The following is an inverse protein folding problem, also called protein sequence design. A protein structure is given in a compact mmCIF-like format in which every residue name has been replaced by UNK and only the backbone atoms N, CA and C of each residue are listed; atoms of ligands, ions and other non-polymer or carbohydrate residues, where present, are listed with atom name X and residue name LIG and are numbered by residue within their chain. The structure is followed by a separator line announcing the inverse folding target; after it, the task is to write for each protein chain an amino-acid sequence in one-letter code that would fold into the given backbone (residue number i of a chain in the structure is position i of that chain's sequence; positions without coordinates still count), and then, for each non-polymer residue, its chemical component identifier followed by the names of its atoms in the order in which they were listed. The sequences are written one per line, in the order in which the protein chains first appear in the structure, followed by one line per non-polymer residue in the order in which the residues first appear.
data_IF_411607704792
#
_entry.id   IF_411607704792
#
_cell.length_a   1.000
_cell.length_b   1.000
_cell.length_c   1.000
_cell.angle_alpha   90.00
_cell.angle_beta   90.00
_cell.angle_gamma   90.00
#
_symmetry.space_group_name_H-M   'P 1'
#
loop_
_entity.id
_entity.type
_entity.pdbx_description
1 polymer ?
#
# COMPACT_ATOMS: atom_id res chain seq x y z
N UNK A 1 -1.97 12.49 16.51
CA UNK A 1 -1.86 12.13 14.97
C UNK A 1 -1.48 10.83 15.24
N UNK A 2 -2.57 9.62 15.58
CA UNK A 2 -1.78 8.58 15.07
C UNK A 2 -0.87 8.27 13.85
N UNK A 3 0.30 7.85 14.40
CA UNK A 3 1.92 7.57 13.00
C UNK A 3 0.84 6.30 11.87
N UNK A 4 -0.01 5.53 12.50
CA UNK A 4 -0.22 4.32 12.18
C UNK A 4 -1.68 4.46 10.66
N UNK A 5 -2.11 5.53 11.49
CA UNK A 5 -3.58 5.95 10.71
C UNK A 5 -3.28 6.83 9.52
N UNK A 6 -2.12 7.37 9.28
CA UNK A 6 -1.17 8.35 8.89
C UNK A 6 -0.79 7.30 7.34
N UNK A 7 0.12 6.27 8.08
CA UNK A 7 0.68 5.40 7.23
C UNK A 7 -0.20 4.62 6.23
N UNK A 8 -1.37 3.89 6.65
CA UNK A 8 -2.33 3.46 5.65
C UNK A 8 -2.93 4.38 5.03
N UNK A 9 -3.12 5.64 5.36
CA UNK A 9 -3.87 6.57 4.48
C UNK A 9 -3.14 6.89 2.85
N UNK A 10 -1.61 6.87 2.99
CA UNK A 10 -0.89 7.02 2.25
C UNK A 10 -0.29 6.02 1.43
N UNK A 11 -0.32 4.62 2.01
CA UNK A 11 -0.25 3.54 1.51
C UNK A 11 -1.71 3.10 0.35
N UNK A 12 -2.61 3.78 0.41
CA UNK A 12 -4.36 3.78 -0.16
C UNK A 12 -3.64 4.76 -1.41
N UNK A 13 -3.85 5.72 -1.12
CA UNK A 13 -3.37 6.50 -2.47
C UNK A 13 -1.95 6.18 -3.07
N UNK A 14 -1.08 5.61 -2.72
CA UNK A 14 -0.21 5.21 -3.81
C UNK A 14 -0.60 3.52 -4.41
N UNK A 15 -1.28 2.43 -3.86
CA UNK A 15 -2.38 1.62 -4.39
C UNK A 15 -3.06 2.23 -5.66
N UNK A 16 -3.98 3.17 -5.27
CA UNK A 16 -4.51 4.02 -6.28
C UNK A 16 -3.74 4.90 -7.63
N UNK A 17 -2.75 5.12 -7.39
CA UNK A 17 -1.83 5.80 -8.52
C UNK A 17 -1.25 4.49 -8.96
N UNK A 18 -0.75 3.75 -8.37
CA UNK A 18 -0.19 2.50 -9.32
C UNK A 18 -0.91 1.92 -9.57
N UNK A 19 -2.65 1.27 -9.45
CA UNK A 19 -2.89 0.87 -10.43
C UNK A 19 -3.94 1.57 -11.42
N UNK A 20 -3.30 3.02 -11.53
CA UNK A 20 -3.74 3.83 -12.55
C UNK A 20 -2.75 3.72 -13.76
N UNK A 21 -1.33 3.82 -13.01
CA UNK A 21 0.52 3.78 -13.96
C UNK A 21 0.27 2.54 -14.70
N UNK A 22 -0.70 1.38 -14.11
CA UNK A 22 -0.66 0.28 -14.36
C UNK A 22 -1.35 -0.16 -15.93
N UNK A 23 -2.52 0.06 -15.84
CA UNK A 23 -3.46 0.36 -16.54
C UNK A 23 -3.26 1.23 -17.71
N UNK A 24 -2.86 2.51 -17.65
CA UNK A 24 -1.81 3.24 -18.51
C UNK A 24 -0.69 2.74 -18.99
N UNK A 25 -0.18 1.68 -18.70
CA UNK A 25 0.98 1.03 -18.91
C UNK A 25 0.63 -0.63 -19.86
N UNK A 26 -0.20 -0.74 -19.26
CA UNK A 26 -0.84 -2.14 -20.21
C UNK A 26 -1.46 -1.66 -21.80
N UNK A 27 -2.43 -0.63 -21.45
CA UNK A 27 -2.57 0.36 -22.44
C UNK A 27 -1.57 0.51 -23.37
N UNK A 28 -0.91 1.41 -23.34
CA UNK A 28 0.43 1.15 -23.63
C UNK A 28 1.38 0.82 -24.60
N UNK A 29 0.93 -0.88 -24.15
CA UNK A 29 1.63 -2.14 -24.29
C UNK A 29 0.51 -2.32 -25.11
N UNK A 30 -0.86 -2.40 -25.30
CA UNK A 30 -1.32 -2.91 -26.23
C UNK A 30 -1.74 -2.11 -27.52
N UNK A 31 -0.95 -0.91 -27.99
CA UNK A 31 -0.67 0.41 -28.68
C UNK A 31 0.42 -0.36 -29.90
N UNK A 32 1.17 -1.45 -29.31
CA UNK A 32 2.64 -2.08 -29.88
C UNK A 32 1.76 -2.54 -31.28
N UNK A 33 2.57 -2.81 -32.40
CA UNK A 33 2.55 -3.71 -33.08
C UNK A 33 2.73 -4.91 -33.09
N UNK A 34 1.08 -5.22 -33.86
CA UNK A 34 1.34 -6.99 -33.63
C UNK A 34 2.77 -7.52 -33.95
N UNK A 35 3.35 -7.19 -34.85
CA UNK A 35 4.43 -7.73 -35.08
C UNK A 35 5.80 -7.83 -34.29
N UNK A 36 5.24 -6.96 -33.03
CA UNK A 36 6.49 -7.20 -32.10
C UNK A 36 5.49 -8.38 -30.45
N UNK A 37 5.23 -9.12 -30.89
CA UNK A 37 4.92 -9.71 -29.97
C UNK A 37 5.50 -10.56 -29.12
N UNK A 38 6.81 -10.56 -29.01
CA UNK A 38 7.65 -11.32 -28.44
C UNK A 38 8.07 -9.94 -27.13
N UNK A 39 8.17 -8.94 -27.74
CA UNK A 39 7.91 -7.51 -27.02
C UNK A 39 6.77 -7.23 -26.15
N UNK A 40 5.52 -7.34 -26.63
CA UNK A 40 4.56 -7.48 -25.54
C UNK A 40 4.42 -8.37 -24.78
N UNK A 41 4.79 -9.54 -24.68
CA UNK A 41 4.25 -10.45 -23.98
C UNK A 41 5.46 -10.55 -22.91
N UNK A 42 7.10 -10.58 -23.73
CA UNK A 42 7.78 -9.65 -22.24
C UNK A 42 7.32 -8.77 -21.33
N UNK A 43 6.74 -7.40 -22.14
CA UNK A 43 6.04 -6.30 -21.44
C UNK A 43 4.91 -6.63 -20.21
N UNK A 44 3.96 -7.25 -20.47
CA UNK A 44 2.98 -7.77 -19.88
C UNK A 44 3.78 -8.98 -18.62
N UNK A 45 4.71 -9.58 -19.07
CA UNK A 45 5.57 -10.75 -18.39
C UNK A 45 5.64 -9.65 -16.62
N UNK A 46 6.44 -8.93 -17.29
CA UNK A 46 7.31 -7.93 -16.44
C UNK A 46 6.06 -6.43 -15.74
N UNK A 47 5.45 -6.60 -16.18
CA UNK A 47 4.03 -5.74 -15.69
C UNK A 47 3.24 -6.34 -14.41
N UNK A 48 3.12 -7.83 -14.97
CA UNK A 48 2.58 -8.74 -13.80
C UNK A 48 3.42 -9.13 -12.72
N UNK A 49 4.76 -9.44 -12.87
CA UNK A 49 5.61 -9.21 -12.08
C UNK A 49 5.84 -7.80 -10.64
N UNK A 50 5.77 -6.98 -11.16
CA UNK A 50 5.98 -5.66 -10.73
C UNK A 50 4.53 -5.43 -9.59
N UNK A 51 3.27 -5.75 -10.44
CA UNK A 51 2.14 -5.57 -9.65
C UNK A 51 2.45 -6.64 -7.97
N UNK A 52 2.48 -8.08 -8.60
CA UNK A 52 3.08 -9.02 -7.54
C UNK A 52 4.05 -8.05 -6.17
N UNK A 53 4.72 -7.64 -7.12
CA UNK A 53 5.85 -7.13 -6.24
C UNK A 53 5.50 -5.94 -5.06
N UNK A 54 4.44 -5.24 -5.99
CA UNK A 54 3.70 -4.41 -5.30
C UNK A 54 2.78 -4.60 -4.22
N UNK A 55 1.97 -5.52 -4.89
CA UNK A 55 1.05 -6.03 -3.78
C UNK A 55 1.60 -6.76 -2.32
N UNK A 56 2.69 -7.37 -2.70
CA UNK A 56 3.67 -7.46 -1.53
C UNK A 56 4.33 -6.99 -0.29
N UNK A 57 4.72 -5.92 -1.26
CA UNK A 57 4.98 -4.65 -0.61
C UNK A 57 4.13 -3.82 0.16
N UNK A 58 2.96 -3.71 -0.59
CA UNK A 58 1.73 -3.35 0.07
C UNK A 58 1.32 -3.78 1.54
N UNK A 59 1.17 -5.45 1.66
CA UNK A 59 0.90 -6.01 2.65
C UNK A 59 1.90 -5.78 3.40
N UNK A 60 3.00 -6.26 3.52
CA UNK A 60 4.15 -5.80 4.44
C UNK A 60 3.62 -4.70 5.24
N UNK A 61 3.85 -3.20 4.28
CA UNK A 61 3.50 -1.81 4.81
C UNK A 61 2.49 -1.79 5.78
N UNK A 62 1.00 -2.61 5.71
CA UNK A 62 0.30 -2.76 6.10
C UNK A 62 0.64 -3.62 7.61
N UNK A 63 0.87 -4.46 7.68
CA UNK A 63 1.32 -5.53 8.84
C UNK A 63 1.74 -4.36 9.47
N UNK A 64 3.05 -3.54 9.30
CA UNK A 64 4.30 -2.58 10.15
C UNK A 64 3.00 -1.70 10.71
N UNK A 65 2.54 -0.83 9.90
CA UNK A 65 0.99 -0.04 10.01
C UNK A 65 0.71 -0.54 11.27
N UNK A 66 -0.24 -1.05 11.20
CA UNK A 66 -1.34 -1.95 12.14
C UNK A 66 -0.66 -2.54 13.35
N UNK A 67 0.66 -2.91 13.18
CA UNK A 67 1.36 -3.38 14.39
C UNK A 67 1.82 -1.63 15.07
N UNK A 68 1.89 -0.77 14.20
CA UNK A 68 2.02 0.35 15.04
C UNK A 68 1.16 0.86 15.45
N UNK A 69 0.09 0.79 15.04
CA UNK A 69 -1.23 1.50 16.00
C UNK A 69 -1.29 0.59 17.03
N UNK A 70 -1.52 -0.85 17.17
CA UNK A 70 -1.50 -1.40 18.13
C UNK A 70 -0.76 -0.99 19.30
N UNK A 71 1.07 -0.81 19.05
CA UNK A 71 1.88 -0.74 19.76
C UNK A 71 1.60 1.16 20.58
N UNK A 72 0.50 2.01 19.51
CA UNK A 72 0.53 3.35 20.02
C UNK A 72 -0.81 2.98 20.98
N UNK A 73 -1.49 2.23 20.71
CA UNK A 73 -2.25 1.86 21.80
C UNK A 73 -2.21 1.69 23.34
N UNK A 74 -1.13 0.46 22.77
CA UNK A 74 -0.40 0.11 24.35
C UNK A 74 0.19 0.99 24.88
N UNK A 75 1.33 1.76 24.18
CA UNK A 75 2.13 2.87 25.16
C UNK A 75 1.32 4.38 25.12
N UNK A 76 0.71 4.53 24.47
CA UNK A 76 -0.98 5.27 25.03
C UNK A 76 -2.27 5.56 25.93
N UNK A 77 -2.04 4.12 27.24
CA UNK A 77 -3.23 3.70 27.80
C UNK A 77 -3.31 5.14 29.00
N UNK A 78 -2.09 6.08 29.01
CA UNK A 78 -1.96 6.75 30.55
C UNK A 78 -2.81 7.93 30.49
N UNK A 79 -2.52 8.83 29.30
CA UNK A 79 -3.39 9.88 29.87
C UNK A 79 -5.06 10.15 29.84
N UNK A 80 -5.29 8.73 30.22
CA UNK A 80 -7.18 9.12 30.90
C UNK A 80 -6.97 8.60 32.50
N UNK A 81 -5.94 7.60 32.39
CA UNK A 81 -5.94 7.20 33.65
C UNK A 81 -5.04 8.20 34.84
N UNK A 82 -4.13 9.42 34.08
CA UNK A 82 -3.07 9.69 35.15
C UNK A 82 -3.98 11.47 35.56
N UNK A 83 -5.09 11.55 34.11
CA UNK A 83 -6.19 12.91 34.11
C UNK A 83 -6.84 12.45 35.39
N UNK A 84 -7.79 11.23 35.35
CA UNK A 84 -8.63 10.99 36.20
C UNK A 84 -8.14 10.06 36.88
N UNK A 85 -7.83 10.36 38.46
CA UNK A 85 -7.88 9.12 39.25
C UNK A 85 -9.06 9.30 40.22
N UNK A 86 -9.95 7.98 39.29
CA UNK A 86 -11.25 8.05 40.49
C UNK A 86 -12.90 8.06 40.16
N UNK A 87 -13.16 7.56 39.07
CA UNK A 87 -14.53 7.79 38.56
C UNK A 87 -14.79 6.82 38.52
N UNK A 88 -15.33 5.37 39.45
CA UNK A 88 -15.84 4.27 38.79
C UNK A 88 -17.34 4.79 39.46
#
# INVERSE_FOLDING_TARGET
MAVGSTGIKWLDLLESEFDKSFVDLDLLIGEVDEDQIDIIYAARQKLTALSTAFAQLSHKCQVVFENTMKLEDILCPNFFQEVFPGKV
#
